data_IF_798537571755
#
_entry.id   IF_798537571755
#
_cell.length_a   1.000
_cell.length_b   1.000
_cell.length_c   1.000
_cell.angle_alpha   90.00
_cell.angle_beta   90.00
_cell.angle_gamma   90.00
#
_symmetry.space_group_name_H-M   'P 1'
#
loop_
_entity.id
_entity.type
_entity.pdbx_description
1 polymer ?
#
# COMPACT_ATOMS: atom_id res chain seq x y z
N UNK A 1 10.99 -10.50 -19.19
CA UNK A 1 9.85 -9.98 -19.83
C UNK A 1 8.76 -9.51 -19.06
N UNK A 2 7.56 -11.18 -18.88
CA UNK A 2 6.68 -11.26 -18.31
C UNK A 2 7.20 -10.86 -16.61
N UNK A 3 7.94 -11.11 -15.62
CA UNK A 3 8.43 -10.47 -14.73
C UNK A 3 7.90 -9.13 -14.54
N UNK A 4 8.95 -8.36 -15.55
CA UNK A 4 8.49 -6.73 -15.79
C UNK A 4 6.96 -6.50 -15.50
N UNK A 5 6.05 -6.67 -16.62
CA UNK A 5 5.15 -7.05 -17.00
C UNK A 5 4.35 -6.85 -15.51
N UNK A 6 4.42 -7.95 -14.92
CA UNK A 6 3.54 -8.05 -13.77
C UNK A 6 4.21 -7.76 -12.44
N UNK A 7 4.70 -7.24 -12.51
CA UNK A 7 5.43 -6.30 -11.64
C UNK A 7 4.55 -4.59 -11.39
N UNK A 8 4.81 -4.46 -12.87
CA UNK A 8 3.95 -3.07 -13.80
C UNK A 8 2.08 -3.20 -13.23
N UNK A 9 1.67 -4.54 -13.97
CA UNK A 9 0.64 -4.44 -13.25
C UNK A 9 0.08 -4.00 -12.14
N UNK A 10 0.74 -5.19 -10.82
CA UNK A 10 0.94 -5.31 -9.43
C UNK A 10 0.73 -3.29 -9.03
N UNK A 11 1.70 -2.81 -9.64
CA UNK A 11 2.10 -1.25 -9.25
C UNK A 11 0.66 -0.47 -9.72
N UNK A 12 0.35 -0.74 -10.60
CA UNK A 12 -0.91 -0.06 -11.03
C UNK A 12 -2.27 -0.44 -10.76
N UNK A 13 -2.83 -1.52 -10.11
CA UNK A 13 -3.08 -2.25 -9.09
C UNK A 13 -3.55 -2.10 -7.73
N UNK A 14 -1.95 -1.51 -7.58
CA UNK A 14 -2.29 -0.79 -6.03
C UNK A 14 -2.21 0.61 -5.81
N UNK A 15 -2.10 1.26 -6.88
CA UNK A 15 -2.42 2.86 -7.13
C UNK A 15 -4.01 2.71 -7.53
N UNK A 16 -4.42 1.84 -8.20
CA UNK A 16 -6.28 2.16 -8.48
C UNK A 16 -6.45 1.91 -6.99
N UNK A 17 -6.55 0.97 -6.54
CA UNK A 17 -7.12 0.47 -5.09
C UNK A 17 -6.95 1.80 -4.82
N UNK A 18 -5.89 2.46 -4.20
CA UNK A 18 -5.54 3.72 -3.04
C UNK A 18 -6.42 4.98 -3.58
N UNK A 19 -6.75 4.87 -4.99
CA UNK A 19 -7.55 5.80 -6.04
C UNK A 19 -8.86 5.97 -5.49
N UNK A 20 -9.16 4.62 -5.32
CA UNK A 20 -10.73 4.38 -4.93
C UNK A 20 -11.09 4.44 -3.51
N UNK A 21 -10.02 4.05 -2.66
CA UNK A 21 -10.19 4.58 -1.13
C UNK A 21 -10.41 6.68 -0.80
N UNK A 22 -10.08 6.82 -1.62
CA UNK A 22 -10.07 8.11 -1.98
C UNK A 22 -11.02 9.06 -1.37
N UNK A 23 -12.94 8.06 -1.85
CA UNK A 23 -13.48 9.33 -1.47
C UNK A 23 -14.43 8.73 -0.10
N UNK A 24 -14.28 7.94 0.90
CA UNK A 24 -14.44 7.55 1.90
C UNK A 24 -13.51 7.97 3.13
N UNK A 25 -12.20 8.57 2.59
CA UNK A 25 -11.64 9.67 3.60
C UNK A 25 -11.93 10.76 4.12
N UNK A 26 -12.75 11.36 2.26
CA UNK A 26 -12.90 12.77 2.70
C UNK A 26 -13.88 13.25 4.01
N UNK A 27 -15.03 11.93 4.09
CA UNK A 27 -16.24 12.06 4.80
C UNK A 27 -15.66 12.11 6.39
N UNK A 28 -14.94 11.08 6.57
CA UNK A 28 -13.63 10.67 7.93
C UNK A 28 -13.23 11.68 8.35
N UNK A 29 -12.54 12.89 7.44
CA UNK A 29 -11.88 13.83 7.96
C UNK A 29 -12.67 15.00 8.37
N UNK A 30 -13.93 15.11 7.62
CA UNK A 30 -14.73 16.42 7.75
C UNK A 30 -15.42 15.69 9.22
N UNK A 31 -15.38 14.71 9.83
CA UNK A 31 -16.59 13.91 11.05
C UNK A 31 -15.42 14.56 11.59
N UNK A 32 -13.98 14.65 11.54
CA UNK A 32 -12.93 13.88 12.84
C UNK A 32 -12.64 15.30 13.16
N UNK A 33 -12.67 16.20 12.29
CA UNK A 33 -13.06 17.88 12.58
C UNK A 33 -13.83 18.38 12.65
N UNK A 34 -15.10 17.87 12.60
CA UNK A 34 -15.82 18.41 13.21
C UNK A 34 -15.84 18.13 14.97
N UNK A 35 -15.01 16.93 15.37
CA UNK A 35 -14.50 16.36 16.58
C UNK A 35 -13.49 16.96 17.31
N UNK A 36 -13.05 18.16 16.15
CA UNK A 36 -11.96 18.72 17.16
C UNK A 36 -10.42 18.07 16.58
N UNK A 37 -10.21 16.98 16.02
CA UNK A 37 -9.26 16.71 15.52
C UNK A 37 -8.26 17.32 14.35
N UNK A 38 -7.13 17.40 14.80
CA UNK A 38 -6.00 18.31 14.32
C UNK A 38 -5.74 17.56 13.22
N UNK A 39 -4.96 18.57 12.12
CA UNK A 39 -4.59 18.18 10.57
C UNK A 39 -3.19 16.70 10.85
N UNK A 40 -2.63 16.99 12.08
CA UNK A 40 -1.40 16.27 12.13
C UNK A 40 -2.06 14.43 13.06
N UNK A 41 -3.36 14.63 13.67
CA UNK A 41 -3.78 13.27 13.96
C UNK A 41 -4.15 12.51 12.95
N UNK A 42 -4.88 13.40 11.65
CA UNK A 42 -5.37 12.62 10.65
C UNK A 42 -4.27 12.13 9.68
N UNK A 43 -3.26 12.52 9.40
CA UNK A 43 -2.08 12.31 8.76
C UNK A 43 -1.35 10.87 9.51
N UNK A 44 -1.03 10.73 10.85
CA UNK A 44 -0.52 9.67 11.29
C UNK A 44 -2.10 9.14 11.25
N UNK A 45 -2.93 8.78 11.52
CA UNK A 45 -4.71 7.65 11.77
C UNK A 45 -4.27 6.97 9.98
N UNK A 46 -3.96 7.97 8.77
CA UNK A 46 -4.09 7.46 7.56
C UNK A 46 -2.47 7.22 7.41
N UNK A 47 -1.19 7.31 7.63
CA UNK A 47 -0.15 6.65 7.63
C UNK A 47 -0.25 5.18 7.82
N UNK A 48 -0.21 5.43 9.42
CA UNK A 48 -0.88 3.71 10.02
C UNK A 48 -1.73 3.01 8.76
N UNK A 49 -3.19 3.18 8.59
CA UNK A 49 -3.78 2.36 7.40
C UNK A 49 -2.83 1.58 6.46
N UNK A 50 -2.37 2.64 5.81
CA UNK A 50 -1.14 2.43 4.70
C UNK A 50 -0.15 1.64 5.05
N UNK A 51 0.48 2.06 6.24
CA UNK A 51 1.86 0.93 6.99
C UNK A 51 0.80 -0.35 7.32
N UNK A 52 -0.63 -0.74 7.89
CA UNK A 52 -0.83 -1.97 7.74
C UNK A 52 -1.25 -2.83 6.57
N UNK A 53 -2.01 -2.00 5.43
CA UNK A 53 -2.34 -2.44 3.86
C UNK A 53 -0.60 -2.58 3.32
N UNK A 54 0.36 -2.06 3.73
CA UNK A 54 1.81 -2.30 2.81
C UNK A 54 2.27 -3.47 3.61
N UNK A 55 2.23 -3.78 4.28
CA UNK A 55 2.43 -4.83 5.99
C UNK A 55 2.26 -6.28 5.58
N UNK A 56 0.89 -6.14 5.76
CA UNK A 56 0.12 -7.49 4.74
C UNK A 56 0.29 -7.80 3.69
N UNK A 57 0.25 -6.64 2.63
CA UNK A 57 0.69 -7.07 1.23
C UNK A 57 2.16 -7.57 0.87
N UNK A 58 3.10 -7.43 1.58
CA UNK A 58 4.14 -7.75 2.04
C UNK A 58 4.26 -9.09 2.39
N UNK A 59 3.71 -8.86 3.44
CA UNK A 59 3.66 -10.25 4.31
C UNK A 59 2.91 -11.44 3.23
N UNK A 60 1.68 -11.37 2.84
CA UNK A 60 1.08 -12.07 1.61
C UNK A 60 2.32 -12.50 0.45
N UNK A 61 2.29 -11.18 -0.19
CA UNK A 61 3.55 -11.65 -0.93
C UNK A 61 5.22 -12.56 -0.91
N UNK A 62 5.47 -12.56 0.44
CA UNK A 62 6.75 -13.19 0.92
C UNK A 62 6.04 -14.79 1.41
N UNK A 63 4.76 -14.73 2.00
CA UNK A 63 4.70 -15.92 2.39
C UNK A 63 3.91 -17.12 1.04
N UNK A 64 4.12 -16.51 -0.10
CA UNK A 64 3.63 -17.09 -1.48
C UNK A 64 4.94 -17.39 -2.22
N UNK A 65 5.91 -16.32 -1.88
CA UNK A 65 7.17 -17.01 -2.79
C UNK A 65 7.94 -17.35 -2.04
N UNK A 66 7.97 -17.85 -0.64
CA UNK A 66 9.15 -18.76 -0.10
C UNK A 66 8.50 -20.15 -0.85
N UNK A 67 7.37 -20.58 0.22
CA UNK A 67 6.60 -21.81 -0.92
C UNK A 67 7.19 -22.28 -2.45
N UNK A 68 7.10 -21.12 -3.36
CA UNK A 68 7.21 -21.14 -4.68
C UNK A 68 8.85 -21.36 -4.71
N UNK A 69 9.89 -20.22 -4.50
CA UNK A 69 10.77 -20.63 -4.23
C UNK A 69 11.19 -21.93 -4.00
N UNK A 70 10.94 -22.34 -3.03
CA UNK A 70 11.45 -24.20 -2.68
C UNK A 70 10.88 -25.03 -3.53
N UNK A 71 9.93 -25.17 -3.92
CA UNK A 71 9.43 -26.12 -4.65
C UNK A 71 10.46 -25.83 -6.45
N UNK A 72 10.42 -24.53 -6.75
CA UNK A 72 11.25 -24.30 -7.80
C UNK A 72 12.88 -25.36 -7.48
N UNK A 73 13.69 -24.59 -5.85
CA UNK A 73 14.72 -25.21 -5.88
C UNK A 73 14.64 -27.13 -5.43
N UNK A 74 13.33 -27.39 -5.52
CA UNK A 74 13.55 -28.84 -5.00
C UNK A 74 13.23 -29.78 -6.28
N UNK A 75 12.05 -29.28 -7.45
CA UNK A 75 11.74 -29.82 -7.91
C UNK A 75 12.64 -29.32 -9.88
N UNK A 76 13.53 -28.17 -9.78
CA UNK A 76 14.09 -27.94 -11.21
C UNK A 76 15.58 -27.59 -10.98
N UNK A 77 15.79 -27.23 -10.08
CA UNK A 77 17.76 -27.18 -9.36
C UNK A 77 18.19 -27.95 -8.55
N UNK A 78 17.41 -28.97 -7.73
CA UNK A 78 18.21 -29.85 -6.95
C UNK A 78 18.95 -29.33 -5.89
N UNK A 79 19.05 -28.33 -5.66
CA UNK A 79 20.17 -27.07 -4.96
C UNK A 79 19.31 -26.75 -3.28
N UNK A 80 20.09 -26.71 -2.40
CA UNK A 80 19.74 -26.72 -1.10
C UNK A 80 19.11 -25.36 -1.02
N UNK A 81 17.81 -25.28 -0.86
CA UNK A 81 17.14 -23.90 -0.28
C UNK A 81 17.28 -23.38 0.83
N UNK A 82 17.95 -22.39 0.77
CA UNK A 82 18.35 -21.29 1.79
C UNK A 82 17.49 -20.20 1.67
N UNK A 83 16.73 -19.63 2.51
CA UNK A 83 15.90 -18.23 2.01
C UNK A 83 16.69 -17.32 2.41
N UNK A 84 17.47 -16.17 2.10
CA UNK A 84 17.91 -15.16 2.86
C UNK A 84 17.51 -14.41 3.28
N UNK A 85 17.45 -14.39 4.85
CA UNK A 85 16.30 -13.84 5.69
C UNK A 85 16.57 -12.13 5.95
N UNK A 86 17.86 -11.69 5.68
CA UNK A 86 18.22 -10.36 5.45
C UNK A 86 17.53 -9.65 3.99
N UNK A 87 17.78 -10.09 2.85
CA UNK A 87 17.04 -9.50 1.61
C UNK A 87 15.07 -9.49 2.29
N UNK A 88 14.52 -10.64 2.41
CA UNK A 88 13.21 -10.73 2.99
C UNK A 88 12.82 -9.54 3.49
N UNK A 89 13.52 -9.57 4.60
CA UNK A 89 13.35 -8.46 5.66
C UNK A 89 13.04 -6.93 5.01
N UNK A 90 14.25 -6.85 4.42
CA UNK A 90 14.21 -5.27 3.54
C UNK A 90 13.39 -5.22 2.18
N UNK A 91 13.50 -6.42 1.97
CA UNK A 91 12.16 -6.56 0.88
C UNK A 91 10.77 -5.92 1.94
N UNK A 92 10.05 -6.71 2.88
CA UNK A 92 9.18 -6.33 3.04
C UNK A 92 9.02 -4.87 3.97
N UNK A 93 10.55 -4.03 4.48
CA UNK A 93 10.25 -3.22 4.52
C UNK A 93 10.23 -1.67 3.58
N UNK A 94 10.82 -1.85 2.39
CA UNK A 94 10.31 -1.65 1.05
C UNK A 94 9.26 -0.92 0.61
N UNK A 95 8.74 -2.62 0.92
CA UNK A 95 7.16 -2.62 0.00
C UNK A 95 6.25 -2.01 1.28
N UNK A 96 5.85 -2.23 2.60
CA UNK A 96 5.60 -1.27 3.13
C UNK A 96 5.48 0.20 3.32
N UNK A 97 7.06 0.85 3.36
CA UNK A 97 7.02 1.91 3.51
C UNK A 97 6.89 2.46 1.39
N UNK A 98 7.51 1.72 0.49
CA UNK A 98 6.68 2.21 -0.84
C UNK A 98 5.13 2.35 -0.54
N UNK A 99 4.31 1.94 -0.36
CA UNK A 99 2.84 1.65 -0.03
C UNK A 99 2.79 3.02 0.60
N UNK A 100 3.05 3.27 2.15
CA UNK A 100 2.95 4.57 2.66
C UNK A 100 3.06 5.46 2.29
N UNK A 101 4.56 5.74 1.22
CA UNK A 101 4.85 6.48 0.52
C UNK A 101 3.61 7.27 -0.71
N UNK A 102 3.58 6.44 -1.14
CA UNK A 102 2.47 6.73 -2.22
C UNK A 102 0.74 6.79 -1.69
N UNK A 103 0.42 6.37 -0.36
CA UNK A 103 -1.00 6.92 -0.01
C UNK A 103 -0.64 8.05 0.19
N UNK A 104 0.38 8.46 1.38
CA UNK A 104 0.20 9.50 2.08
C UNK A 104 0.58 10.74 0.89
N UNK A 105 1.59 10.05 -0.29
CA UNK A 105 1.37 11.26 -1.34
C UNK A 105 0.53 11.68 -2.08
N UNK A 106 -0.39 10.39 -2.38
CA UNK A 106 -1.91 10.52 -3.08
C UNK A 106 -2.76 11.68 -1.84
N UNK A 107 -2.57 11.08 -0.77
CA UNK A 107 -3.49 11.75 0.39
C UNK A 107 -3.35 13.45 0.17
N UNK A 108 -2.16 13.74 0.08
CA UNK A 108 -1.38 14.99 0.33
C UNK A 108 -2.33 15.86 -1.11
N UNK A 109 -2.78 15.80 -2.18
CA UNK A 109 -3.44 15.70 -2.83
C UNK A 109 -4.79 16.00 -2.61
N UNK A 110 -5.29 15.96 -1.45
CA UNK A 110 -6.69 15.69 -1.54
C UNK A 110 -7.21 17.14 -0.12
N UNK A 111 -5.71 16.85 0.46
CA UNK A 111 -5.78 17.86 1.82
C UNK A 111 -5.78 19.58 0.81
N UNK A 112 -5.49 19.57 -0.44
CA UNK A 112 -4.75 20.93 -1.11
C UNK A 112 -6.46 21.15 -2.02
N UNK A 113 -7.48 19.87 -1.99
CA UNK A 113 -9.00 20.51 -2.51
C UNK A 113 -9.96 20.72 -2.06
N UNK A 114 -10.13 21.94 -2.09
CA UNK A 114 -11.20 22.36 -0.99
C UNK A 114 -12.62 21.67 -1.37
N UNK A 115 -13.29 21.09 0.11
CA UNK A 115 -14.52 20.04 0.54
C UNK A 115 -15.80 20.48 -0.10
N UNK A 116 -15.93 21.94 -0.64
CA UNK A 116 -17.14 22.41 -1.72
C UNK A 116 -16.87 21.99 -2.90
N UNK A 117 -15.57 21.38 -3.76
CA UNK A 117 -15.87 21.06 -4.98
C UNK A 117 -16.58 19.43 -5.22
N UNK A 118 -16.37 18.85 -3.89
CA UNK A 118 -16.93 17.30 -4.21
C UNK A 118 -18.57 17.33 -3.89
N UNK A 119 -19.11 18.28 -3.28
CA UNK A 119 -20.35 18.76 -3.05
C UNK A 119 -21.35 19.01 -3.69
N UNK A 120 -20.56 19.78 -5.01
CA UNK A 120 -20.74 20.58 -5.95
C UNK A 120 -21.27 19.71 -7.97
N UNK A 121 -20.26 18.44 -7.77
CA UNK A 121 -20.37 17.17 -8.76
C UNK A 121 -21.83 16.39 -8.42
N UNK A 122 -22.50 16.38 -7.36
CA UNK A 122 -23.87 15.48 -7.08
C UNK A 122 -24.72 16.59 -7.70
N UNK A 123 -24.75 17.80 -8.34
CA UNK A 123 -26.22 18.88 -8.47
C UNK A 123 -25.91 18.84 -10.33
#
# INVERSE_FOLDING_TARGET
FMAGFSILTGLIVLVSSVLISKYQRIQESVLLRTLGASKRQILIISGLEYFFLGAIAALTGIILSIPGSWALAKYSFDTPFSPPLLPVFILFFVVALITVFIGLFNSRGILNRPPLEVLRSDT
#
